data_IF_813128697098
#
_entry.id   IF_813128697098
#
_cell.length_a   1.000
_cell.length_b   1.000
_cell.length_c   1.000
_cell.angle_alpha   90.00
_cell.angle_beta   90.00
_cell.angle_gamma   90.00
#
_symmetry.space_group_name_H-M   'P 1'
#
loop_
_entity.id
_entity.type
_entity.pdbx_description
1 polymer ?
#
# COMPACT_ATOMS: atom_id res chain seq x y z
N UNK A 1 -10.96 44.81 -9.29
CA UNK A 1 -10.39 43.82 -9.94
C UNK A 1 -9.59 42.87 -9.43
N UNK A 2 -10.40 41.72 -8.45
CA UNK A 2 -8.97 40.55 -7.60
C UNK A 2 -9.93 39.41 -7.62
N UNK A 3 -9.67 38.48 -8.55
CA UNK A 3 -10.10 37.33 -8.38
C UNK A 3 -8.95 36.38 -7.52
N UNK A 4 -9.32 36.36 -6.49
CA UNK A 4 -8.12 35.29 -5.18
C UNK A 4 -8.52 33.67 -5.73
N UNK A 5 -7.19 33.62 -5.89
CA UNK A 5 -6.74 32.25 -5.43
C UNK A 5 -7.09 31.23 -5.50
N UNK A 6 -8.01 30.26 -6.71
CA UNK A 6 -8.05 28.85 -6.76
C UNK A 6 -7.31 27.78 -6.39
N UNK A 7 -7.41 28.09 -4.75
CA UNK A 7 -6.40 27.15 -4.00
C UNK A 7 -6.88 25.41 -4.62
N UNK A 8 -6.62 24.62 -5.27
CA UNK A 8 -6.25 23.37 -5.69
C UNK A 8 -5.94 22.53 -4.53
N UNK A 9 -6.68 22.82 -3.30
CA UNK A 9 -6.38 21.68 -2.05
C UNK A 9 -7.01 20.44 -2.82
N UNK A 10 -6.30 19.42 -3.10
CA UNK A 10 -6.79 17.88 -3.09
C UNK A 10 -8.23 17.45 -1.94
N UNK A 11 -9.73 17.13 -2.54
CA UNK A 11 -10.45 17.32 -1.73
C UNK A 11 -10.17 16.70 -0.19
N UNK A 12 -9.98 16.72 0.93
CA UNK A 12 -10.02 16.29 2.41
C UNK A 12 -10.32 15.01 2.48
N UNK A 13 -11.79 14.82 1.52
CA UNK A 13 -12.71 13.93 1.24
C UNK A 13 -11.92 12.74 0.89
N UNK A 14 -11.10 12.89 0.05
CA UNK A 14 -10.19 11.64 -0.51
C UNK A 14 -9.58 10.63 0.41
N UNK A 15 -8.74 11.69 1.40
CA UNK A 15 -7.95 10.76 2.01
C UNK A 15 -8.79 10.12 3.64
N UNK A 16 -9.94 10.77 3.82
CA UNK A 16 -11.18 10.44 4.47
C UNK A 16 -11.59 8.97 4.28
N UNK A 17 -11.98 9.01 3.09
CA UNK A 17 -12.58 7.77 2.44
C UNK A 17 -10.97 6.82 2.22
N UNK A 18 -9.82 6.79 2.24
CA UNK A 18 -9.14 5.87 2.16
C UNK A 18 -8.66 5.79 2.94
N UNK A 19 -9.00 6.31 4.37
CA UNK A 19 -8.59 5.80 5.56
C UNK A 19 -9.30 4.87 6.15
N UNK A 20 -10.77 5.54 5.82
CA UNK A 20 -11.82 4.41 6.32
C UNK A 20 -11.74 2.88 5.68
N UNK A 21 -11.53 3.16 4.35
CA UNK A 21 -11.21 1.74 3.60
C UNK A 21 -9.77 0.86 4.27
N UNK A 22 -9.20 1.58 4.50
CA UNK A 22 -7.54 1.08 5.40
C UNK A 22 -8.20 0.78 6.91
N UNK A 23 -9.00 1.29 7.70
CA UNK A 23 -9.75 0.65 8.64
C UNK A 23 -10.25 -0.23 8.85
N UNK A 24 -11.26 -0.44 7.49
CA UNK A 24 -11.71 -1.75 7.37
C UNK A 24 -11.16 -2.67 6.95
N UNK A 25 -10.17 -2.74 6.26
CA UNK A 25 -9.04 -3.57 6.08
C UNK A 25 -7.95 -4.14 6.90
N UNK A 26 -8.00 -3.20 7.80
CA UNK A 26 -7.61 -3.76 8.67
C UNK A 26 -8.16 -4.56 10.04
N UNK A 27 -9.26 -4.15 10.64
CA UNK A 27 -10.69 -5.29 10.89
C UNK A 27 -10.88 -6.26 10.29
N UNK A 28 -10.63 -6.42 8.94
CA UNK A 28 -10.97 -7.73 8.76
C UNK A 28 -9.41 -9.03 8.66
N UNK A 29 -8.76 -8.12 8.80
CA UNK A 29 -7.24 -8.88 8.71
C UNK A 29 -6.95 -8.96 9.79
N UNK A 30 -7.48 -8.84 11.31
CA UNK A 30 -7.08 -8.86 12.55
C UNK A 30 -8.50 -10.21 12.84
N UNK A 31 -9.81 -9.79 12.13
CA UNK A 31 -10.75 -10.74 12.33
C UNK A 31 -10.35 -12.09 11.52
N UNK A 32 -9.65 -12.25 10.23
CA UNK A 32 -9.56 -13.70 9.59
C UNK A 32 -8.33 -13.72 10.90
N UNK A 33 -7.00 -13.22 11.35
CA UNK A 33 -6.48 -13.69 12.15
C UNK A 33 -7.14 -14.15 13.65
N UNK A 34 -8.05 -13.88 13.91
CA UNK A 34 -8.56 -13.95 15.06
C UNK A 34 -9.50 -15.70 14.75
N UNK A 35 -9.67 -15.95 13.38
CA UNK A 35 -10.74 -17.20 13.39
C UNK A 35 -9.74 -18.15 13.08
N UNK A 36 -8.66 -18.16 13.34
CA UNK A 36 -7.06 -19.20 13.30
C UNK A 36 -7.53 -20.55 11.89
N UNK A 37 -7.75 -19.97 10.94
CA UNK A 37 -7.71 -20.58 9.59
C UNK A 37 -6.95 -21.31 9.50
N UNK A 38 -5.71 -21.99 10.18
CA UNK A 38 -4.81 -22.56 10.18
C UNK A 38 -3.54 -22.08 9.28
N UNK A 39 -3.37 -22.65 8.86
CA UNK A 39 -1.70 -22.65 7.54
C UNK A 39 -2.49 -21.39 6.51
N UNK A 40 -3.89 -21.15 6.21
CA UNK A 40 -4.18 -20.11 5.29
C UNK A 40 -4.37 -19.03 5.87
N UNK A 41 -4.00 -18.63 7.02
CA UNK A 41 -4.00 -17.26 7.68
C UNK A 41 -3.04 -16.42 7.31
N UNK A 42 -1.50 -16.99 7.36
CA UNK A 42 -0.75 -16.03 6.74
C UNK A 42 -0.23 -15.58 5.68
N UNK A 43 -0.69 -16.42 4.37
CA UNK A 43 -1.56 -16.16 3.15
C UNK A 43 -2.19 -15.25 3.40
N UNK A 44 -3.54 -15.49 3.60
CA UNK A 44 -4.62 -14.29 3.53
C UNK A 44 -4.40 -13.07 4.29
N UNK A 45 -3.81 -12.93 5.64
CA UNK A 45 -2.41 -11.58 6.00
C UNK A 45 -1.69 -11.18 5.05
N UNK A 46 -0.63 -11.93 4.34
CA UNK A 46 -0.26 -11.31 3.63
C UNK A 46 -0.53 -10.44 2.02
N UNK A 47 -1.54 -11.25 1.88
CA UNK A 47 -2.97 -10.40 0.59
C UNK A 47 -3.47 -9.22 0.92
N UNK A 48 -3.61 -9.57 1.92
CA UNK A 48 -4.36 -8.03 2.77
C UNK A 48 -2.93 -7.28 2.96
N UNK A 49 -1.85 -7.57 3.52
CA UNK A 49 -0.99 -6.58 4.20
C UNK A 49 -0.34 -6.02 2.40
N UNK A 50 0.23 -6.58 1.03
CA UNK A 50 -0.01 -6.35 -0.07
C UNK A 50 -1.63 -4.97 -0.62
N UNK A 51 -2.20 -5.49 -0.21
CA UNK A 51 -3.16 -4.53 -1.06
C UNK A 51 -3.81 -3.20 0.00
N UNK A 52 -3.08 -3.30 1.49
CA UNK A 52 -3.17 -2.03 2.20
C UNK A 52 -1.93 -1.70 1.16
N UNK A 53 -0.74 -2.04 1.36
CA UNK A 53 0.24 -0.81 1.12
C UNK A 53 0.49 -0.79 -0.23
N UNK A 54 -0.50 -1.00 -1.42
CA UNK A 54 -0.46 -0.55 -2.82
C UNK A 54 -1.88 0.55 -2.42
N UNK A 55 -2.76 0.47 -1.86
CA UNK A 55 -3.93 1.99 -1.51
C UNK A 55 -3.45 2.77 -0.94
N UNK A 56 -2.13 2.89 -0.27
CA UNK A 56 -1.38 3.83 0.67
C UNK A 56 -0.33 4.64 -0.47
N UNK A 57 0.58 3.66 -1.38
CA UNK A 57 1.22 3.84 -2.25
C UNK A 57 0.64 4.77 -3.59
N UNK A 58 -0.67 4.68 -4.02
CA UNK A 58 -1.00 5.09 -5.07
C UNK A 58 -2.00 6.09 -4.46
N UNK A 59 -2.50 6.59 -3.19
CA UNK A 59 -3.10 7.11 -2.81
C UNK A 59 -1.96 8.75 -1.77
N UNK A 60 -1.67 7.70 -0.81
CA UNK A 60 -1.14 8.91 0.26
C UNK A 60 0.23 9.12 -0.43
N UNK A 61 0.83 8.71 -1.09
CA UNK A 61 2.09 8.96 -1.59
C UNK A 61 1.79 9.98 -2.91
N UNK A 62 0.75 10.26 -2.99
CA UNK A 62 0.26 11.03 -4.27
C UNK A 62 0.82 10.83 -5.42
N UNK A 63 1.00 9.44 -5.94
CA UNK A 63 1.72 8.63 -6.97
C UNK A 63 1.36 8.97 -8.33
N UNK A 64 -0.51 8.58 -8.16
CA UNK A 64 -1.42 9.10 -8.68
C UNK A 64 -1.88 10.29 -9.13
N UNK A 65 -1.15 11.42 -8.26
CA UNK A 65 -2.03 13.09 -8.75
C UNK A 65 -0.61 13.55 -9.14
N UNK A 66 0.95 13.26 -8.56
CA UNK A 66 2.05 13.57 -8.91
C UNK A 66 2.58 13.11 -10.27
N UNK A 67 3.95 13.82 -10.82
CA UNK A 67 4.40 13.44 -12.17
C UNK A 67 4.65 11.91 -11.81
N UNK A 68 4.25 11.31 -12.90
CA UNK A 68 4.97 9.93 -13.06
C UNK A 68 6.54 9.32 -12.68
N UNK A 69 7.01 10.33 -12.88
CA UNK A 69 8.27 10.17 -11.89
C UNK A 69 8.64 9.37 -10.97
N UNK A 70 8.05 9.53 -9.83
CA UNK A 70 7.98 9.90 -8.87
C UNK A 70 7.39 8.11 -8.35
N UNK A 71 6.40 7.42 -9.45
CA UNK A 71 6.14 6.50 -9.40
C UNK A 71 7.20 5.89 -9.82
N UNK A 72 7.90 5.61 -10.71
CA UNK A 72 8.83 5.09 -11.57
C UNK A 72 9.70 4.75 -10.34
N UNK A 73 10.42 5.77 -9.83
CA UNK A 73 11.55 5.72 -8.64
C UNK A 73 10.98 4.72 -7.27
N UNK A 74 9.64 4.75 -6.94
CA UNK A 74 9.28 4.28 -5.80
C UNK A 74 9.17 2.73 -5.92
N UNK A 75 8.81 2.30 -7.09
CA UNK A 75 8.48 1.69 -8.28
C UNK A 75 10.27 0.58 -8.15
N UNK A 76 11.39 1.29 -8.41
CA UNK A 76 12.34 0.72 -8.60
C UNK A 76 12.89 0.26 -7.32
N UNK A 77 12.70 1.00 -6.47
CA UNK A 77 12.75 0.75 -5.05
C UNK A 77 12.00 -0.59 -4.38
N UNK A 78 10.98 -0.35 -4.78
CA UNK A 78 10.03 -1.97 -4.33
C UNK A 78 10.53 -2.98 -5.23
N UNK A 79 11.67 -3.12 -6.65
CA UNK A 79 11.36 -3.98 -7.41
C UNK A 79 13.26 -4.41 -6.47
N UNK A 80 14.19 -3.39 -6.68
CA UNK A 80 15.04 -3.70 -5.62
C UNK A 80 14.84 -4.62 -4.17
N UNK A 81 14.30 -4.03 -3.49
CA UNK A 81 13.67 -4.65 -2.61
C UNK A 81 13.08 -6.29 -2.82
N UNK A 82 12.26 -6.95 -3.30
CA UNK A 82 11.75 -8.07 -3.80
C UNK A 82 12.99 -8.56 -4.39
N UNK A 83 14.19 -8.22 -4.86
CA UNK A 83 15.24 -8.65 -5.83
C UNK A 83 15.73 -9.53 -4.29
N UNK A 84 15.99 -8.57 -3.22
CA UNK A 84 16.72 -8.82 -1.96
C UNK A 84 16.27 -10.23 -1.41
N UNK A 85 14.56 -9.72 -1.61
CA UNK A 85 14.21 -10.46 -0.76
C UNK A 85 14.32 -12.15 -1.20
N UNK A 86 14.00 -11.84 -2.55
CA UNK A 86 14.02 -13.47 -3.35
C UNK A 86 15.21 -14.04 -3.36
N UNK A 87 16.44 -13.22 -3.50
CA UNK A 87 17.80 -14.08 -3.56
C UNK A 87 18.23 -14.76 -2.55
N UNK A 88 17.68 -13.83 -0.82
CA UNK A 88 18.05 -13.95 0.40
C UNK A 88 17.20 -15.52 0.45
N UNK A 89 16.28 -15.52 -0.22
CA UNK A 89 14.64 -17.11 -0.11
C UNK A 89 15.60 -17.83 -0.82
N UNK A 90 16.43 -17.62 -1.70
CA UNK A 90 16.73 -18.83 -2.83
C UNK A 90 17.99 -19.08 -1.75
N UNK A 91 19.23 -18.54 -1.34
CA UNK A 91 20.52 -18.62 -0.30
C UNK A 91 20.00 -19.84 0.69
N UNK A 92 18.73 -19.40 1.52
CA UNK A 92 18.04 -20.31 2.37
C UNK A 92 17.60 -21.39 2.16
N UNK A 93 16.78 -21.89 0.83
CA UNK A 93 16.39 -22.99 -0.10
C UNK A 93 17.25 -23.78 -0.21
N UNK A 94 18.49 -23.42 -0.58
CA UNK A 94 20.04 -23.94 -1.44
C UNK A 94 20.69 -24.19 -0.37
N UNK A 95 20.78 -23.63 0.78
CA UNK A 95 21.66 -24.31 1.68
C UNK A 95 21.44 -25.32 2.68
#
# INVERSE_FOLDING_TARGET
>A
MEKEQHTHIVKYKTYVFVLIALLFMTFTSVAITSLNLGPYTVSAALLLAGCKSLLVLLIFMHLKFDKKFYAIMAASVFLLLGCVIFITFLDYLYR
#
